data_IF_658153407118
#
_entry.id   IF_658153407118
#
_cell.length_a   1.000
_cell.length_b   1.000
_cell.length_c   1.000
_cell.angle_alpha   90.00
_cell.angle_beta   90.00
_cell.angle_gamma   90.00
#
_symmetry.space_group_name_H-M   'P 1'
#
loop_
_entity.id
_entity.type
_entity.pdbx_description
1 polymer ?
#
# COMPACT_ATOMS: atom_id res chain seq x y z
N UNK A 1 25.01 -19.50 -10.91
CA UNK A 1 23.86 -19.67 -9.94
C UNK A 1 22.66 -18.48 -10.17
N UNK A 2 21.31 -18.90 -10.95
CA UNK A 2 20.31 -18.09 -11.39
C UNK A 2 19.52 -18.27 -9.97
N UNK A 3 19.96 -16.80 -9.37
CA UNK A 3 19.13 -16.59 -8.39
C UNK A 3 17.80 -16.22 -8.98
N UNK A 4 16.57 -17.58 -8.51
CA UNK A 4 15.21 -17.14 -8.84
C UNK A 4 14.61 -15.92 -8.13
N UNK A 5 13.81 -14.99 -9.01
CA UNK A 5 13.83 -13.75 -8.00
C UNK A 5 12.15 -14.34 -7.46
N UNK A 6 12.00 -14.09 -6.53
CA UNK A 6 11.02 -14.77 -5.79
C UNK A 6 9.83 -13.17 -5.86
N UNK A 7 9.09 -13.05 -6.54
CA UNK A 7 7.52 -11.99 -6.76
C UNK A 7 7.03 -12.57 -6.34
N UNK A 8 6.85 -12.02 -4.55
CA UNK A 8 5.44 -12.39 -3.68
C UNK A 8 4.09 -11.78 -4.08
N UNK A 9 3.50 -12.17 -4.78
CA UNK A 9 2.04 -11.04 -4.77
C UNK A 9 1.44 -11.42 -3.98
N UNK A 10 1.09 -10.56 -3.09
CA UNK A 10 0.14 -10.55 -2.33
C UNK A 10 -1.02 -9.82 -2.60
N UNK A 11 -1.79 -10.47 -3.13
CA UNK A 11 -3.15 -9.67 -3.73
C UNK A 11 -4.46 -9.89 -2.27
N UNK A 12 -4.05 -9.12 -1.35
CA UNK A 12 -5.35 -8.57 -0.92
C UNK A 12 -6.73 -8.25 -1.57
N UNK A 13 -7.54 -8.94 -2.08
CA UNK A 13 -8.98 -7.98 -2.45
C UNK A 13 -9.51 -7.96 -0.91
N UNK A 14 -9.34 -6.82 -0.67
CA UNK A 14 -9.51 -6.47 0.62
C UNK A 14 -11.01 -5.62 0.11
N UNK A 15 -12.12 -6.29 0.29
CA UNK A 15 -13.34 -5.12 -0.09
C UNK A 15 -13.36 -4.27 0.91
N UNK A 16 -12.95 -3.26 1.37
CA UNK A 16 -13.53 -2.28 1.51
C UNK A 16 -14.34 -1.46 0.70
N UNK A 17 -15.40 -0.81 1.52
CA UNK A 17 -16.65 -0.49 0.75
C UNK A 17 -15.99 0.74 -0.28
N UNK A 18 -15.32 1.30 -0.43
CA UNK A 18 -14.68 2.52 -1.30
C UNK A 18 -13.13 2.00 -1.87
N UNK A 19 -12.74 0.78 -1.56
CA UNK A 19 -11.48 0.63 -2.41
C UNK A 19 -11.22 -0.52 -3.22
N UNK A 20 -11.15 -0.69 -4.84
CA UNK A 20 -11.47 -1.70 -5.54
C UNK A 20 -10.35 -2.74 -5.38
N UNK A 21 -9.19 -2.30 -5.16
CA UNK A 21 -8.09 -2.93 -4.47
C UNK A 21 -6.65 -2.48 -4.05
N UNK A 22 -6.11 -3.04 -3.12
CA UNK A 22 -4.51 -3.15 -2.51
C UNK A 22 -3.47 -4.25 -2.84
N UNK A 23 -2.09 -3.87 -3.74
CA UNK A 23 -1.74 -5.08 -3.91
C UNK A 23 -0.29 -4.17 -3.33
N UNK A 24 0.59 -5.35 -3.11
CA UNK A 24 2.24 -5.05 -1.99
C UNK A 24 2.88 -5.93 -3.25
N UNK A 25 3.73 -5.86 -3.63
CA UNK A 25 4.87 -6.78 -4.32
C UNK A 25 6.14 -6.07 -3.49
N UNK A 26 7.11 -6.61 -3.73
CA UNK A 26 8.40 -6.40 -3.06
C UNK A 26 9.75 -6.36 -4.36
N UNK A 27 10.41 -5.63 -4.40
CA UNK A 27 11.71 -5.20 -5.50
C UNK A 27 12.73 -5.29 -4.85
N UNK A 28 13.69 -6.15 -4.72
CA UNK A 28 14.56 -5.76 -3.80
C UNK A 28 14.75 -4.87 -2.55
N UNK A 29 15.07 -3.88 -2.69
CA UNK A 29 15.26 -2.86 -1.20
C UNK A 29 13.90 -2.29 -1.71
N UNK A 30 13.11 -2.05 -2.22
CA UNK A 30 11.45 -1.49 -2.79
C UNK A 30 10.68 -2.30 -2.55
N UNK A 31 9.58 -1.77 -1.71
CA UNK A 31 8.43 -1.98 -1.65
C UNK A 31 7.23 -1.28 -2.84
N UNK A 32 6.39 -1.88 -3.34
CA UNK A 32 5.83 -1.02 -4.25
C UNK A 32 4.29 -1.42 -4.42
N UNK A 33 3.50 -0.71 -4.08
CA UNK A 33 1.73 -0.46 -3.35
C UNK A 33 1.35 -0.01 -4.59
N UNK A 34 0.43 -0.64 -5.02
CA UNK A 34 -0.89 -0.29 -6.07
C UNK A 34 -2.07 -0.38 -5.54
N UNK A 35 -2.76 0.86 -5.83
CA UNK A 35 -4.14 1.21 -4.83
C UNK A 35 -4.83 1.37 -5.71
N UNK A 36 -5.78 0.60 -6.11
CA UNK A 36 -7.10 0.84 -7.25
C UNK A 36 -8.21 1.52 -6.79
N UNK A 37 -8.75 2.76 -6.96
CA UNK A 37 -9.81 3.00 -6.78
C UNK A 37 -10.59 3.57 -7.58
N UNK A 38 -12.30 3.27 -7.85
CA UNK A 38 -13.02 4.01 -9.11
C UNK A 38 -13.34 5.62 -8.98
N UNK A 39 -13.57 5.82 -7.09
CA UNK A 39 -13.83 7.19 -7.14
C UNK A 39 -12.54 8.15 -6.07
N UNK A 40 -12.90 9.22 -6.39
CA UNK A 40 -12.00 10.15 -5.69
C UNK A 40 -12.03 9.95 -4.10
N UNK A 41 -10.23 9.95 -4.11
CA UNK A 41 -10.52 9.48 -2.57
C UNK A 41 -8.89 10.37 -2.35
N UNK A 42 -8.78 10.55 -1.04
CA UNK A 42 -7.16 10.90 -0.36
C UNK A 42 -6.93 9.52 0.20
N UNK A 43 -5.16 9.73 -0.14
CA UNK A 43 -4.66 8.88 0.41
C UNK A 43 -3.38 9.37 1.77
N UNK A 44 -3.50 8.92 2.35
CA UNK A 44 -2.79 9.79 3.66
C UNK A 44 -1.21 8.00 4.02
N UNK A 45 -0.57 8.30 4.12
CA UNK A 45 0.93 7.22 4.33
C UNK A 45 1.56 7.83 5.03
N UNK A 46 1.92 6.65 6.26
CA UNK A 46 2.58 7.30 7.35
C UNK A 46 3.50 6.24 7.32
N UNK A 47 5.30 6.33 7.36
CA UNK A 47 6.05 5.43 7.30
C UNK A 47 6.63 5.33 8.61
N UNK A 48 7.62 4.35 9.22
CA UNK A 48 7.90 4.29 10.09
C UNK A 48 9.31 5.05 10.80
N UNK A 49 9.46 5.65 9.38
CA UNK A 49 10.58 6.84 9.42
C UNK A 49 10.02 8.12 9.79
N UNK A 50 8.67 8.51 10.20
CA UNK A 50 7.90 9.54 10.06
C UNK A 50 7.46 10.20 9.20
N UNK A 51 8.03 9.90 7.89
CA UNK A 51 7.86 10.15 6.83
C UNK A 51 6.12 10.17 6.12
N UNK A 52 5.42 11.43 6.03
CA UNK A 52 4.06 11.65 5.46
C UNK A 52 3.87 11.71 3.79
N UNK A 53 2.91 11.51 3.68
CA UNK A 53 2.75 11.17 2.13
C UNK A 53 0.81 11.65 1.97
N UNK A 54 0.37 12.89 1.34
CA UNK A 54 -0.77 12.64 1.48
C UNK A 54 -1.40 13.07 -0.19
N UNK A 55 -2.15 12.48 -0.63
CA UNK A 55 -2.50 12.80 -2.25
C UNK A 55 -3.85 12.38 -2.37
N UNK A 56 -4.51 13.49 -2.89
CA UNK A 56 -5.83 13.18 -3.42
C UNK A 56 -5.74 13.01 -4.58
N UNK A 57 -6.60 11.94 -5.26
CA UNK A 57 -6.83 11.21 -6.32
C UNK A 57 -8.46 11.31 -6.59
N UNK A 58 -8.26 11.36 -8.15
CA UNK A 58 -9.53 11.45 -8.65
C UNK A 58 -10.44 9.80 -9.03
N UNK A 59 -9.69 8.78 -8.68
CA UNK A 59 -9.89 7.45 -9.42
C UNK A 59 -8.36 7.22 -10.37
N UNK A 60 -8.68 5.88 -10.10
CA UNK A 60 -8.13 5.36 -11.24
C UNK A 60 -6.69 4.22 -10.29
N UNK A 61 -5.77 4.11 -10.88
CA UNK A 61 -4.81 3.85 -10.41
C UNK A 61 -2.83 4.37 -9.55
N UNK A 62 -3.22 4.41 -8.00
CA UNK A 62 -1.61 5.23 -7.60
C UNK A 62 -1.05 3.98 -7.97
N UNK A 63 0.83 4.43 -7.62
CA UNK A 63 1.93 3.62 -7.35
C UNK A 63 2.59 4.22 -6.08
N UNK A 64 2.89 3.94 -5.24
CA UNK A 64 4.17 4.28 -4.57
C UNK A 64 5.30 3.26 -4.57
N UNK A 65 6.27 3.67 -5.04
CA UNK A 65 7.49 2.95 -3.91
C UNK A 65 8.28 3.34 -3.25
N UNK A 66 8.45 2.97 -2.09
CA UNK A 66 8.66 3.15 -0.69
C UNK A 66 10.23 2.26 -0.36
N UNK A 67 11.33 2.66 -0.07
CA UNK A 67 12.11 1.46 0.58
C UNK A 67 11.49 1.11 1.86
N UNK A 68 12.16 -0.31 1.69
CA UNK A 68 11.77 -1.29 2.71
C UNK A 68 12.12 -1.37 4.04
N UNK A 69 13.23 -0.40 4.31
CA UNK A 69 13.58 0.19 5.72
C UNK A 69 12.25 1.25 6.19
N UNK A 70 11.71 1.59 5.27
CA UNK A 70 10.05 2.44 5.17
C UNK A 70 9.36 2.15 6.54
N UNK A 71 8.99 1.02 6.19
CA UNK A 71 8.28 -0.16 6.86
C UNK A 71 8.16 -0.33 8.12
N UNK A 72 7.19 -1.01 8.83
CA UNK A 72 5.95 -0.46 8.97
C UNK A 72 5.13 0.60 7.82
N UNK A 73 4.21 0.21 7.94
CA UNK A 73 3.81 1.67 7.09
C UNK A 73 2.17 1.61 7.23
N UNK A 74 1.60 2.79 8.08
CA UNK A 74 0.37 3.07 7.56
C UNK A 74 -0.48 3.77 6.69
N UNK A 75 -1.30 2.86 5.91
CA UNK A 75 -1.78 3.36 4.66
C UNK A 75 -3.25 3.76 4.86
N UNK A 76 -3.95 4.86 5.24
CA UNK A 76 -5.09 5.64 6.17
C UNK A 76 -5.72 6.06 4.18
N UNK A 77 -7.02 5.52 4.08
CA UNK A 77 -7.96 6.04 2.87
C UNK A 77 -9.35 6.79 3.02
N UNK A 78 -9.13 7.76 2.80
CA UNK A 78 -10.06 8.63 3.36
C UNK A 78 -11.56 8.46 1.74
N UNK A 79 -13.29 8.47 2.25
CA UNK A 79 -13.31 9.36 3.60
C UNK A 79 -13.62 8.25 4.58
N UNK A 80 -13.49 6.94 4.55
CA UNK A 80 -14.34 5.82 5.31
C UNK A 80 -12.90 5.49 6.12
N UNK A 81 -12.16 6.37 6.73
CA UNK A 81 -10.80 6.54 7.67
C UNK A 81 -10.42 4.93 7.60
N UNK A 82 -10.23 4.06 6.94
CA UNK A 82 -10.57 2.68 6.88
C UNK A 82 -8.63 2.71 6.64
N UNK A 83 -7.74 2.53 8.02
CA UNK A 83 -6.33 1.98 8.48
C UNK A 83 -5.58 0.66 7.88
N UNK A 84 -4.58 0.62 7.00
CA UNK A 84 -3.98 -0.22 6.78
C UNK A 84 -2.51 -0.69 7.18
N UNK A 85 -2.42 -1.36 8.14
CA UNK A 85 -1.10 -1.87 8.70
C UNK A 85 -0.56 -2.88 7.20
N UNK A 86 0.77 -1.72 6.98
CA UNK A 86 1.49 -2.95 5.46
C UNK A 86 2.87 -3.02 6.39
N UNK A 87 3.08 -4.10 6.22
CA UNK A 87 4.31 -5.02 6.85
C UNK A 87 5.92 -4.77 5.93
N UNK A 88 7.23 -5.33 6.12
CA UNK A 88 8.26 -4.91 5.62
C UNK A 88 8.08 -6.88 4.26
N UNK A 89 7.43 -7.42 4.95
CA UNK A 89 7.22 -8.74 3.94
C UNK A 89 5.66 -8.52 2.87
N UNK A 90 4.72 -7.76 2.69
CA UNK A 90 3.96 -7.41 1.89
C UNK A 90 2.89 -7.50 3.14
N UNK A 91 2.59 -8.19 3.74
CA UNK A 91 1.54 -8.68 4.47
C UNK A 91 0.61 -6.77 4.46
N UNK A 92 -0.57 -7.18 4.65
CA UNK A 92 -1.56 -6.02 4.45
C UNK A 92 -2.13 -6.68 5.53
N UNK A 93 -2.58 -6.00 6.79
CA UNK A 93 -3.93 -6.41 7.62
C UNK A 93 -4.33 -4.75 8.45
N UNK A 94 -5.54 -4.99 8.24
CA UNK A 94 -7.14 -3.85 8.67
C UNK A 94 -6.46 -3.38 10.30
N UNK A 95 -5.81 -2.29 10.34
CA UNK A 95 -5.76 -1.48 11.75
C UNK A 95 -7.13 -1.37 12.73
N UNK A 96 -7.46 -2.31 13.21
CA UNK A 96 -8.88 -2.06 14.09
C UNK A 96 -8.84 -1.01 15.24
#
# INVERSE_FOLDING_TARGET
SKRRRAFYLTNLSSFASTLDSIQCSINKTDIVLKIKNSTPHLISLKTSSNSEYNQKVNGGTTTLILNIKQFPAILEIHPNSEKWIISQICEIKKQS
#
